data_IF_092123719048
#
_entry.id   IF_092123719048
#
_cell.length_a   1.000
_cell.length_b   1.000
_cell.length_c   1.000
_cell.angle_alpha   90.00
_cell.angle_beta   90.00
_cell.angle_gamma   90.00
#
_symmetry.space_group_name_H-M   'P 1'
#
loop_
_entity.id
_entity.type
_entity.pdbx_description
1 polymer ?
#
# COMPACT_ATOMS: atom_id res chain seq x y z
N UNK A 1 -19.71 14.53 7.84
CA UNK A 1 -18.73 14.88 6.81
C UNK A 1 -17.58 13.86 7.34
N UNK A 2 -17.45 13.22 6.60
CA UNK A 2 -16.02 12.19 6.54
C UNK A 2 -15.16 12.71 7.33
N UNK A 3 -14.78 12.57 8.38
CA UNK A 3 -13.24 12.82 9.50
C UNK A 3 -12.45 12.46 8.07
N UNK A 4 -11.54 13.67 7.76
CA UNK A 4 -10.53 13.12 6.79
C UNK A 4 -9.26 12.61 7.37
N UNK A 5 -8.89 11.69 6.57
CA UNK A 5 -7.65 11.17 7.19
C UNK A 5 -6.40 11.83 7.70
N UNK A 6 -6.28 11.87 8.62
CA UNK A 6 -5.06 12.70 8.99
C UNK A 6 -3.73 11.94 9.09
N UNK A 7 -3.61 11.11 8.11
CA UNK A 7 -2.28 9.97 8.14
C UNK A 7 -2.63 9.51 6.82
N UNK A 8 -1.50 9.64 5.76
CA UNK A 8 -1.04 8.62 4.56
C UNK A 8 -0.30 7.59 5.48
N UNK A 9 -0.27 6.02 5.51
CA UNK A 9 0.34 4.88 5.52
C UNK A 9 0.58 4.56 4.52
N UNK A 10 2.26 4.41 3.65
CA UNK A 10 2.12 3.89 2.31
C UNK A 10 3.37 3.00 2.32
N UNK A 11 2.77 1.68 2.21
CA UNK A 11 3.62 0.64 1.59
C UNK A 11 4.00 0.18 0.04
N UNK A 12 5.21 0.69 -0.71
CA UNK A 12 5.68 -0.01 -1.50
C UNK A 12 6.27 -1.69 -1.70
N UNK A 13 6.43 -2.03 -2.99
CA UNK A 13 7.18 -3.08 -3.06
C UNK A 13 6.85 -3.70 -4.56
N UNK A 14 8.39 -4.91 -4.84
CA UNK A 14 8.07 -5.56 -5.89
C UNK A 14 7.55 -6.72 -5.38
N UNK A 15 7.27 -7.56 -6.20
CA UNK A 15 6.26 -9.26 -6.37
C UNK A 15 7.30 -10.05 -7.04
N UNK A 16 7.22 -11.03 -6.41
CA UNK A 16 7.80 -12.26 -7.46
C UNK A 16 7.26 -12.54 -8.61
N UNK A 17 7.43 -12.55 -9.70
CA UNK A 17 6.65 -12.98 -11.06
C UNK A 17 5.35 -13.71 -10.66
N UNK A 18 6.27 -15.01 -10.04
CA UNK A 18 5.34 -16.05 -10.12
C UNK A 18 3.98 -16.39 -9.24
N UNK A 19 4.33 -15.10 -7.98
CA UNK A 19 3.81 -14.65 -7.21
C UNK A 19 2.68 -13.84 -7.31
N UNK A 20 2.74 -12.71 -8.35
CA UNK A 20 1.81 -11.66 -8.74
C UNK A 20 0.03 -11.87 -8.69
N UNK A 21 -0.04 -12.98 -9.28
CA UNK A 21 -1.52 -13.40 -9.52
C UNK A 21 -2.13 -13.80 -7.89
N UNK A 22 -1.18 -14.32 -7.11
CA UNK A 22 -1.55 -15.14 -5.77
C UNK A 22 -1.40 -13.41 -5.08
N UNK A 23 -0.66 -12.87 -5.18
CA UNK A 23 -0.55 -11.46 -4.53
C UNK A 23 -1.76 -10.53 -4.65
N UNK A 24 -2.50 -10.42 -5.93
CA UNK A 24 -3.31 -9.43 -6.41
C UNK A 24 -4.49 -9.65 -6.14
N UNK A 25 -5.37 -11.38 -5.92
CA UNK A 25 -5.49 -12.08 -5.31
C UNK A 25 -6.03 -11.97 -3.51
N UNK A 26 -5.28 -11.98 -2.61
CA UNK A 26 -4.95 -12.34 -1.43
C UNK A 26 -5.23 -10.56 -1.22
N UNK A 27 -4.90 -9.88 -1.83
CA UNK A 27 -5.04 -8.37 -1.40
C UNK A 27 -6.28 -7.82 -1.57
N UNK A 28 -7.10 -8.31 -2.38
CA UNK A 28 -8.08 -7.58 -2.84
C UNK A 28 -9.50 -8.44 -1.83
N UNK A 29 -9.08 -10.18 -2.09
CA UNK A 29 -10.11 -10.40 -1.15
C UNK A 29 -9.67 -10.60 0.07
N UNK A 30 -8.71 -10.64 0.67
CA UNK A 30 -8.35 -10.54 2.40
C UNK A 30 -7.42 -9.50 2.88
N UNK A 31 -6.25 -9.24 2.72
CA UNK A 31 -5.64 -8.05 3.36
C UNK A 31 -6.08 -6.91 3.79
N UNK A 32 -6.89 -5.82 1.82
CA UNK A 32 -7.43 -5.25 2.38
C UNK A 32 -8.84 -4.82 2.94
N UNK A 33 -9.99 -5.95 2.48
CA UNK A 33 -10.85 -6.08 3.42
C UNK A 33 -10.74 -5.89 5.24
N UNK A 34 -9.37 -7.31 5.37
CA UNK A 34 -9.24 -6.98 6.82
C UNK A 34 -8.61 -6.09 7.32
N UNK A 35 -7.86 -4.89 6.65
CA UNK A 35 -7.27 -3.61 7.34
C UNK A 35 -8.61 -3.01 7.39
N UNK A 36 -9.53 -2.85 6.41
CA UNK A 36 -10.68 -1.76 5.97
C UNK A 36 -11.67 -2.00 7.62
N UNK A 37 -11.89 -3.58 7.95
CA UNK A 37 -12.43 -3.62 9.24
C UNK A 37 -11.64 -2.77 10.64
N UNK A 38 -10.59 -2.68 10.41
CA UNK A 38 -9.97 -1.84 11.55
C UNK A 38 -10.04 -0.60 12.07
N UNK A 39 -10.65 -0.05 13.11
CA UNK A 39 -11.26 1.15 13.50
C UNK A 39 -9.96 2.26 13.23
N UNK A 40 -10.34 3.01 12.51
CA UNK A 40 -9.94 4.35 12.15
C UNK A 40 -8.90 4.52 11.07
N UNK A 41 -8.97 3.05 9.90
CA UNK A 41 -8.79 3.03 9.53
C UNK A 41 -9.72 2.87 8.03
N UNK A 42 -9.47 4.58 7.17
CA UNK A 42 -10.83 5.00 6.42
C UNK A 42 -10.91 4.71 4.98
N UNK A 43 -9.64 4.16 4.75
CA UNK A 43 -9.73 3.62 2.98
C UNK A 43 -8.33 2.93 3.08
N UNK A 44 -8.46 1.74 2.16
CA UNK A 44 -7.08 1.68 1.18
C UNK A 44 -7.25 1.63 0.14
N UNK A 45 -6.11 2.21 -0.58
CA UNK A 45 -6.16 2.21 -2.14
C UNK A 45 -4.88 1.47 -2.90
N UNK A 46 -5.10 0.32 -3.79
CA UNK A 46 -3.93 0.03 -4.31
C UNK A 46 -3.73 0.65 -5.39
N UNK A 47 -2.16 0.68 -5.82
CA UNK A 47 -1.79 1.40 -7.19
C UNK A 47 -0.29 0.53 -7.94
N UNK A 48 -0.72 0.08 -9.07
CA UNK A 48 0.10 -0.08 -10.38
C UNK A 48 0.98 0.75 -10.70
N UNK A 49 2.40 0.68 -10.92
CA UNK A 49 3.55 1.71 -11.32
C UNK A 49 3.16 1.23 -12.86
N UNK A 50 2.98 2.78 -13.51
CA UNK A 50 3.05 2.44 -15.17
C UNK A 50 4.26 4.14 -15.69
N UNK A 51 4.00 3.82 -17.10
CA UNK A 51 4.44 4.93 -17.81
C UNK A 51 4.70 6.00 -17.09
N UNK A 52 5.26 7.11 -16.72
CA UNK A 52 5.29 8.42 -16.92
C UNK A 52 5.96 9.23 -17.67
N UNK A 53 5.20 9.60 -18.71
CA UNK A 53 5.55 10.55 -19.66
C UNK A 53 4.69 12.21 -18.95
N UNK A 54 5.32 13.45 -18.76
CA UNK A 54 4.51 14.53 -18.70
C UNK A 54 5.40 15.40 -19.38
N UNK A 55 4.77 16.76 -19.32
CA UNK A 55 5.20 18.00 -19.79
C UNK A 55 5.83 18.79 -18.70
N UNK A 56 7.40 18.78 -18.54
CA UNK A 56 7.88 19.56 -17.57
C UNK A 56 8.92 20.85 -18.15
N UNK A 57 8.76 21.89 -17.24
CA UNK A 57 10.09 23.01 -18.20
C UNK A 57 9.98 22.94 -19.85
N UNK A 58 8.18 23.23 -20.37
CA UNK A 58 8.23 23.58 -21.65
C UNK A 58 8.40 22.02 -22.59
N UNK A 59 8.95 21.12 -21.94
CA UNK A 59 9.15 19.77 -22.77
C UNK A 59 8.91 18.55 -22.13
N UNK A 60 8.35 17.47 -23.35
CA UNK A 60 7.56 15.91 -23.15
C UNK A 60 8.93 15.43 -22.71
N UNK A 61 8.66 15.07 -21.52
CA UNK A 61 9.88 14.12 -20.87
C UNK A 61 9.57 12.52 -20.81
N UNK A 62 9.47 11.49 -20.79
CA UNK A 62 9.58 9.85 -20.29
C UNK A 62 10.65 10.31 -18.72
N UNK A 63 10.13 9.86 -17.95
CA UNK A 63 10.45 10.04 -16.76
C UNK A 63 10.56 8.17 -15.76
N UNK A 64 11.90 7.86 -16.01
CA UNK A 64 11.79 7.24 -15.51
C UNK A 64 12.77 6.46 -13.98
N UNK A 65 11.84 6.21 -13.34
CA UNK A 65 12.61 6.00 -11.72
C UNK A 65 12.98 4.03 -12.16
N UNK A 66 14.06 4.18 -11.88
CA UNK A 66 14.96 2.72 -12.00
C UNK A 66 14.48 1.89 -10.35
N UNK A 67 14.14 2.26 -9.72
CA UNK A 67 13.98 1.55 -8.04
C UNK A 67 13.00 1.91 -7.52
N UNK A 68 11.88 2.13 -8.41
CA UNK A 68 10.52 2.29 -7.80
C UNK A 68 10.03 1.02 -7.66
N UNK A 69 9.26 0.76 -6.78
CA UNK A 69 8.37 -0.38 -6.54
C UNK A 69 7.26 -0.35 -7.64
N UNK A 70 6.98 -1.72 -8.07
CA UNK A 70 5.80 -2.06 -8.78
C UNK A 70 4.64 -1.93 -8.39
N UNK A 71 4.37 -2.07 -7.14
CA UNK A 71 3.01 -1.70 -6.13
C UNK A 71 2.99 -1.21 -5.24
N UNK A 72 1.99 0.09 -5.41
CA UNK A 72 2.04 0.89 -4.07
C UNK A 72 0.60 0.38 -2.96
N UNK A 73 0.10 0.29 -1.92
CA UNK A 73 -0.85 0.68 -1.02
C UNK A 73 -0.94 1.68 -0.22
N UNK A 74 -1.87 2.51 -0.24
CA UNK A 74 -2.16 3.78 0.70
C UNK A 74 -3.41 3.58 1.33
N UNK A 75 -2.91 3.77 2.67
CA UNK A 75 -4.15 3.82 3.65
C UNK A 75 -4.13 4.40 4.78
N UNK A 76 -5.30 4.88 3.99
CA UNK A 76 -5.53 6.99 5.22
C UNK A 76 -6.26 6.50 6.22
N UNK A 77 -5.89 6.58 7.26
CA UNK A 77 -5.91 6.45 8.54
C UNK A 77 -5.99 7.96 9.36
N UNK A 78 -6.53 7.67 10.61
CA UNK A 78 -6.88 8.67 11.48
C UNK A 78 -6.41 9.29 12.71
N UNK A 79 -4.86 8.43 13.17
CA UNK A 79 -3.94 8.37 13.97
C UNK A 79 -3.17 7.40 13.28
N UNK A 80 -2.05 7.70 13.67
CA UNK A 80 -0.40 6.53 13.92
C UNK A 80 -0.91 5.42 14.72
N UNK A 81 -1.51 5.84 16.25
CA UNK A 81 -1.42 4.81 17.06
C UNK A 81 -2.06 3.30 16.57
N UNK A 82 -3.39 3.62 15.50
CA UNK A 82 -3.57 2.68 14.60
C UNK A 82 -2.78 1.38 14.51
N UNK A 83 -1.15 2.13 13.61
CA UNK A 83 -0.66 0.86 13.07
C UNK A 83 -0.16 0.10 14.26
N UNK A 84 -0.05 0.53 15.38
CA UNK A 84 0.67 -0.31 16.84
C UNK A 84 -0.43 -0.65 17.28
N UNK A 85 -1.53 -0.95 16.90
CA UNK A 85 -2.80 -1.84 17.89
C UNK A 85 -2.84 -3.05 18.02
N UNK A 86 -3.67 -3.77 18.74
CA UNK A 86 -3.58 -5.38 18.53
C UNK A 86 -4.74 -5.54 17.35
N UNK A 87 -5.62 -4.58 16.96
CA UNK A 87 -6.64 -4.89 15.93
C UNK A 87 -5.65 -4.83 14.56
N UNK A 88 -5.25 -3.87 14.38
CA UNK A 88 -3.96 -3.98 13.22
C UNK A 88 -3.08 -5.44 13.01
N UNK A 89 -2.49 -5.59 14.71
CA UNK A 89 -1.51 -6.63 14.17
C UNK A 89 -2.30 -7.94 13.82
N UNK A 90 -3.69 -8.02 14.58
CA UNK A 90 -4.31 -9.28 14.09
C UNK A 90 -4.73 -9.74 12.39
N UNK A 91 -5.36 -8.23 11.98
CA UNK A 91 -6.00 -7.92 10.47
C UNK A 91 -4.64 -7.61 9.53
N UNK A 92 -3.17 -7.66 9.63
CA UNK A 92 -2.19 -7.83 9.20
C UNK A 92 -1.72 -9.19 9.26
N UNK A 93 -1.37 -10.36 9.72
CA UNK A 93 -1.13 -11.66 10.07
C UNK A 93 -2.54 -12.24 9.94
N UNK A 94 -3.90 -11.57 9.79
CA UNK A 94 -4.56 -12.88 9.44
C UNK A 94 -4.79 -12.93 7.52
N UNK A 95 -5.08 -14.58 7.22
CA UNK A 95 -5.25 -14.86 6.07
C UNK A 95 -3.75 -15.46 5.49
N UNK A 96 -3.63 -15.41 4.25
CA UNK A 96 -2.83 -15.84 3.32
C UNK A 96 -1.55 -14.85 2.86
N UNK A 97 -1.70 -13.45 3.25
CA UNK A 97 -0.80 -13.11 3.40
C UNK A 97 0.84 -12.67 4.01
N UNK A 98 0.37 -13.35 5.23
CA UNK A 98 1.62 -13.30 5.94
C UNK A 98 3.06 -14.37 5.79
N UNK A 99 2.01 -15.31 5.35
CA UNK A 99 2.89 -16.84 4.89
C UNK A 99 3.03 -16.96 3.57
N UNK A 100 2.18 -16.65 2.39
CA UNK A 100 2.04 -17.21 0.95
C UNK A 100 2.41 -15.72 0.24
N UNK A 101 2.47 -14.65 0.98
CA UNK A 101 2.77 -13.78 -0.21
C UNK A 101 4.04 -12.85 0.48
N UNK A 102 3.47 -12.23 1.54
CA UNK A 102 4.76 -11.75 1.86
C UNK A 102 6.10 -11.88 1.94
N UNK A 103 7.00 -13.46 2.19
CA UNK A 103 7.91 -13.65 2.22
C UNK A 103 8.30 -13.53 0.30
N UNK A 104 7.89 -13.05 -0.55
CA UNK A 104 7.80 -13.13 -1.68
C UNK A 104 8.12 -11.72 -2.24
N UNK A 105 8.24 -10.95 -1.53
CA UNK A 105 7.86 -9.17 -1.88
C UNK A 105 9.37 -8.54 -1.45
N UNK A 106 10.08 -8.11 -2.33
CA UNK A 106 11.19 -7.29 -2.11
C UNK A 106 11.04 -5.89 -2.61
N UNK A 107 11.94 -4.57 -2.49
CA UNK A 107 12.35 -3.41 -2.19
C UNK A 107 11.02 -2.72 -1.51
N UNK A 108 10.97 -3.08 -0.05
CA UNK A 108 9.78 -2.88 0.39
C UNK A 108 10.03 -1.49 1.19
N UNK A 109 8.86 -0.74 0.96
CA UNK A 109 9.26 0.57 1.67
C UNK A 109 7.90 0.78 2.54
N UNK A 110 8.28 1.86 3.88
CA UNK A 110 7.06 2.27 4.55
C UNK A 110 7.39 3.66 4.61
N UNK A 111 6.39 4.38 4.55
CA UNK A 111 6.50 5.51 4.42
C UNK A 111 5.23 6.20 5.40
N UNK A 112 5.13 6.87 6.39
CA UNK A 112 3.58 7.58 6.95
C UNK A 112 4.23 8.75 6.90
N UNK A 113 3.18 9.72 6.15
CA UNK A 113 2.59 11.13 6.33
C UNK A 113 1.84 11.58 7.02
N UNK A 114 1.77 13.06 7.52
CA UNK A 114 0.77 13.54 8.28
C UNK A 114 0.05 14.55 6.89
N UNK A 115 -1.12 14.68 7.04
CA UNK A 115 -1.53 15.83 6.17
C UNK A 115 -1.52 16.91 7.35
N UNK A 116 -0.98 18.45 6.53
CA UNK A 116 -0.79 19.40 7.08
C UNK A 116 -1.86 21.03 6.85
#
# INVERSE_FOLDING_TARGET
MPKAGKYFFIVSMDVEAEKEDLFNEVYDDEHVPYLTEVPGVISVTRLEKDQLTMNLGGKQLNIVLEDEPKYTAIYEITDPEILVSDAWTEAVERGRWSSEVRPYTTNRRHVLRRVI
#
